data_IF_393490575561
#
_entry.id   IF_393490575561
#
_cell.length_a   1.000
_cell.length_b   1.000
_cell.length_c   1.000
_cell.angle_alpha   90.00
_cell.angle_beta   90.00
_cell.angle_gamma   90.00
#
_symmetry.space_group_name_H-M   'P 1'
#
loop_
_entity.id
_entity.type
_entity.pdbx_description
1 polymer ?
#
# COMPACT_ATOMS: atom_id res chain seq x y z
N UNK A 1 -43.00 11.49 25.45
CA UNK A 1 -42.89 11.40 24.04
C UNK A 1 -40.90 11.62 23.95
N UNK A 2 -40.38 12.57 24.75
CA UNK A 2 -38.90 13.37 24.44
C UNK A 2 -38.30 12.42 25.32
N UNK A 3 -38.55 11.24 26.44
CA UNK A 3 -37.56 10.10 26.97
C UNK A 3 -37.40 9.32 26.06
N UNK A 4 -38.99 8.69 24.84
CA UNK A 4 -38.26 7.85 23.90
C UNK A 4 -37.69 8.27 22.69
N UNK A 5 -37.64 9.36 22.60
CA UNK A 5 -36.42 10.25 21.81
C UNK A 5 -34.94 10.48 22.37
N UNK A 6 -34.77 10.71 22.98
CA UNK A 6 -33.81 10.67 23.88
C UNK A 6 -32.93 9.53 23.88
N UNK A 7 -33.41 8.48 24.15
CA UNK A 7 -33.00 6.97 23.95
C UNK A 7 -33.34 6.79 22.60
N UNK A 8 -33.54 6.59 21.92
CA UNK A 8 -33.43 6.40 20.75
C UNK A 8 -32.31 6.88 19.58
N UNK A 9 -32.28 8.22 19.84
CA UNK A 9 -30.84 9.03 19.76
C UNK A 9 -29.95 8.56 20.20
N UNK A 10 -29.65 8.36 21.89
CA UNK A 10 -27.94 7.47 22.33
C UNK A 10 -28.45 6.54 21.64
N UNK A 11 -28.99 5.40 21.59
CA UNK A 11 -28.65 4.08 21.11
C UNK A 11 -27.95 4.58 19.90
N UNK A 12 -28.68 5.09 18.44
CA UNK A 12 -28.41 4.90 17.53
C UNK A 12 -26.62 5.53 17.41
N UNK A 13 -26.77 6.88 17.96
CA UNK A 13 -25.16 7.38 17.83
C UNK A 13 -24.36 5.90 18.81
N UNK A 14 -24.52 5.57 19.93
CA UNK A 14 -23.70 4.07 20.21
C UNK A 14 -23.55 3.20 19.28
N UNK A 15 -24.56 2.69 18.76
CA UNK A 15 -24.40 2.11 17.85
C UNK A 15 -23.55 2.08 16.57
N UNK A 16 -23.72 3.61 16.06
CA UNK A 16 -22.91 4.02 15.08
C UNK A 16 -21.51 3.86 15.30
N UNK A 17 -21.10 4.83 16.51
CA UNK A 17 -19.64 4.52 17.10
C UNK A 17 -19.19 3.27 17.36
N UNK A 18 -19.80 2.26 17.81
CA UNK A 18 -19.43 0.90 18.00
C UNK A 18 -19.43 0.26 17.01
N UNK A 19 -20.37 0.31 15.42
CA UNK A 19 -20.02 -0.30 14.56
C UNK A 19 -18.68 -0.40 13.65
N UNK A 20 -17.90 0.50 13.71
CA UNK A 20 -16.53 0.21 13.12
C UNK A 20 -15.92 -0.39 14.00
N UNK A 21 -16.33 -1.09 15.26
CA UNK A 21 -15.18 -1.93 16.59
C UNK A 21 -15.09 -3.13 15.87
N UNK A 22 -16.96 -3.49 15.21
CA UNK A 22 -17.37 -4.87 15.18
C UNK A 22 -16.71 -5.59 14.02
N UNK A 23 -17.02 -4.18 13.09
CA UNK A 23 -16.79 -4.59 11.57
C UNK A 23 -15.14 -4.57 11.16
N UNK A 24 -14.38 -4.44 11.92
CA UNK A 24 -13.17 -4.59 12.33
C UNK A 24 -12.43 -5.74 12.51
N UNK A 25 -13.08 -6.45 13.92
CA UNK A 25 -12.63 -7.53 13.86
C UNK A 25 -12.17 -8.77 12.42
N UNK A 26 -12.25 -8.41 11.42
CA UNK A 26 -11.84 -8.95 10.09
C UNK A 26 -10.38 -8.26 9.20
N UNK A 27 -9.92 -7.06 9.82
CA UNK A 27 -9.49 -6.23 9.55
C UNK A 27 -8.15 -6.25 10.19
N UNK A 28 -8.25 -6.09 11.18
CA UNK A 28 -7.02 -5.84 12.30
C UNK A 28 -6.04 -6.95 11.83
N UNK A 29 -6.55 -8.23 11.82
CA UNK A 29 -5.30 -8.94 11.25
C UNK A 29 -5.28 -9.29 9.80
N UNK A 30 -5.86 -8.41 8.46
CA UNK A 30 -5.64 -8.75 6.93
C UNK A 30 -4.75 -7.70 6.65
N UNK A 31 -4.27 -5.99 7.70
CA UNK A 31 -3.04 -5.73 7.44
C UNK A 31 -1.70 -6.34 7.83
N UNK A 32 -1.90 -7.43 8.72
CA UNK A 32 -1.05 -8.67 9.03
C UNK A 32 -1.11 -9.85 7.83
N UNK A 33 -2.01 -9.85 6.80
CA UNK A 33 -2.22 -10.38 5.70
C UNK A 33 -1.27 -10.26 4.78
N UNK A 34 0.54 -10.80 5.03
CA UNK A 34 0.81 -10.84 3.53
C UNK A 34 1.90 -9.73 3.10
N UNK A 35 2.51 -9.59 4.14
CA UNK A 35 4.17 -8.94 4.40
C UNK A 35 4.89 -9.89 4.13
N UNK A 36 5.15 -10.07 2.95
CA UNK A 36 6.14 -11.10 2.12
C UNK A 36 7.09 -11.40 3.09
N UNK A 37 7.44 -12.52 3.51
CA UNK A 37 9.02 -12.74 4.60
C UNK A 37 9.88 -11.69 4.41
N UNK A 38 9.99 -11.18 2.95
CA UNK A 38 11.35 -10.40 2.82
C UNK A 38 10.78 -8.49 3.04
N UNK A 39 9.55 -8.33 3.35
CA UNK A 39 9.34 -7.18 4.17
C UNK A 39 9.38 -7.10 5.01
N UNK A 40 9.29 -8.32 5.90
CA UNK A 40 8.96 -8.92 7.46
C UNK A 40 10.76 -8.32 7.85
N UNK A 41 11.52 -8.47 7.03
CA UNK A 41 13.34 -8.85 6.85
C UNK A 41 14.07 -7.00 6.53
N UNK A 42 12.91 -6.55 5.92
CA UNK A 42 13.17 -4.96 5.65
C UNK A 42 12.91 -4.06 7.30
N UNK A 43 11.70 -4.09 7.23
CA UNK A 43 11.27 -3.44 8.55
C UNK A 43 12.11 -4.25 9.62
N UNK A 44 12.63 -4.77 10.09
CA UNK A 44 13.49 -5.18 11.18
C UNK A 44 15.26 -4.94 11.08
N UNK A 45 15.12 -4.82 9.93
CA UNK A 45 16.99 -4.00 9.30
C UNK A 45 17.01 -2.54 9.87
N UNK A 46 15.50 -1.90 9.49
CA UNK A 46 15.19 -0.56 9.65
C UNK A 46 15.31 -0.54 11.07
N UNK A 47 14.32 -1.15 11.79
CA UNK A 47 13.93 -1.10 13.16
C UNK A 47 15.42 -1.17 14.07
N UNK A 48 16.17 -1.87 13.24
CA UNK A 48 18.28 -2.43 14.02
C UNK A 48 18.18 -0.77 14.05
N UNK A 49 18.47 -0.11 12.65
CA UNK A 49 19.30 0.92 12.24
C UNK A 49 18.92 2.10 13.25
N UNK A 50 17.65 1.98 13.27
CA UNK A 50 16.76 3.44 13.94
C UNK A 50 17.01 3.24 15.58
N UNK A 51 17.36 2.23 16.30
CA UNK A 51 18.06 1.80 17.50
C UNK A 51 19.15 1.79 17.90
N UNK A 52 20.39 1.85 16.66
CA UNK A 52 21.18 2.03 17.04
C UNK A 52 21.75 3.58 16.91
N UNK A 53 21.09 4.11 16.00
CA UNK A 53 20.90 5.70 16.11
C UNK A 53 20.60 6.17 17.16
N UNK A 54 19.66 5.95 18.13
CA UNK A 54 19.22 6.42 19.10
C UNK A 54 20.28 6.07 20.19
N UNK A 55 20.73 4.89 20.43
CA UNK A 55 21.76 4.82 21.12
C UNK A 55 23.50 5.52 21.30
N UNK A 56 23.25 5.51 19.66
CA UNK A 56 24.33 6.62 19.42
C UNK A 56 24.14 8.33 19.49
N UNK A 57 22.92 8.53 19.57
CA UNK A 57 22.19 9.94 20.62
C UNK A 57 22.84 9.51 21.71
N UNK A 58 22.57 8.92 22.44
CA UNK A 58 22.35 8.75 23.86
C UNK A 58 23.71 8.76 24.32
N UNK A 59 24.96 8.81 23.39
CA UNK A 59 25.80 8.57 23.77
C UNK A 59 26.47 6.91 24.36
N UNK A 60 25.56 6.15 23.75
CA UNK A 60 25.62 5.04 24.58
C UNK A 60 27.05 4.03 23.47
N UNK A 61 27.20 4.69 21.95
CA UNK A 61 28.14 4.02 21.04
C UNK A 61 28.94 5.28 20.35
N UNK A 62 29.91 4.65 20.28
CA UNK A 62 31.28 5.98 19.80
C UNK A 62 30.96 5.74 18.16
N UNK A 63 30.87 6.86 17.53
CA UNK A 63 31.60 6.81 16.33
C UNK A 63 31.42 5.89 15.54
N UNK A 64 32.70 5.37 15.74
CA UNK A 64 33.36 4.05 15.21
C UNK A 64 32.30 2.80 15.26
N UNK A 65 31.77 2.27 16.48
CA UNK A 65 30.94 1.33 16.81
C UNK A 65 29.63 1.84 16.22
N UNK A 66 28.92 2.36 16.15
CA UNK A 66 27.75 3.48 14.89
C UNK A 66 28.13 3.12 13.60
N UNK A 67 29.03 3.29 12.80
CA UNK A 67 29.53 3.35 11.60
C UNK A 67 29.88 1.44 11.44
N UNK A 68 30.32 1.02 11.96
CA UNK A 68 30.54 -0.06 11.82
C UNK A 68 28.84 -1.32 12.03
N UNK A 69 28.02 -0.71 13.35
CA UNK A 69 26.83 -1.49 13.21
C UNK A 69 25.77 -0.77 11.97
N UNK A 70 25.81 0.57 11.10
CA UNK A 70 25.13 0.43 10.37
C UNK A 70 25.15 0.03 8.96
N UNK A 71 26.77 0.11 8.99
CA UNK A 71 27.01 -0.57 7.52
C UNK A 71 26.58 -2.10 7.45
N UNK A 72 26.79 -3.02 8.04
CA UNK A 72 26.41 -4.08 8.50
C UNK A 72 24.84 -4.37 7.90
N UNK A 73 23.68 -3.51 9.05
CA UNK A 73 22.69 -3.17 8.73
C UNK A 73 21.96 -2.79 7.66
N UNK A 74 22.79 -1.97 7.05
CA UNK A 74 22.98 -1.59 5.32
C UNK A 74 22.89 -2.72 4.50
N UNK A 75 23.91 -3.48 4.43
CA UNK A 75 23.69 -4.85 3.51
C UNK A 75 22.94 -5.80 3.89
N UNK A 76 22.71 -5.85 4.91
CA UNK A 76 21.04 -6.77 5.24
C UNK A 76 19.90 -6.18 4.73
N UNK A 77 19.40 -4.99 4.65
CA UNK A 77 19.21 -4.13 4.33
C UNK A 77 19.14 -4.14 2.59
N UNK A 78 20.15 -3.92 2.15
CA UNK A 78 19.96 -4.33 0.07
C UNK A 78 20.27 -5.67 0.04
N UNK A 79 20.08 -6.84 0.72
CA UNK A 79 20.51 -8.14 0.61
C UNK A 79 18.66 -8.81 0.66
N UNK A 80 18.02 -8.18 1.03
CA UNK A 80 16.92 -8.02 1.49
C UNK A 80 15.56 -7.53 0.02
N UNK A 81 16.46 -6.07 -0.53
CA UNK A 81 15.50 -5.45 -1.11
C UNK A 81 16.14 -6.46 -2.46
N UNK A 82 16.77 -6.84 -3.03
CA UNK A 82 17.55 -7.04 -4.37
C UNK A 82 16.84 -8.46 -4.22
N UNK A 83 16.68 -9.17 -3.14
CA UNK A 83 15.69 -10.39 -3.04
C UNK A 83 13.96 -10.18 -3.54
N UNK A 84 13.83 -9.51 -3.12
CA UNK A 84 12.18 -8.77 -3.53
C UNK A 84 12.36 -8.79 -5.06
N UNK A 85 13.02 -7.56 -5.27
CA UNK A 85 13.24 -7.27 -6.42
C UNK A 85 13.19 -8.72 -7.38
N UNK A 86 14.23 -9.52 -7.46
CA UNK A 86 14.06 -10.54 -8.38
C UNK A 86 13.16 -11.51 -7.77
N UNK A 87 12.75 -11.42 -7.00
CA UNK A 87 11.12 -12.38 -6.48
C UNK A 87 10.31 -11.60 -7.48
N UNK A 88 9.99 -10.40 -7.45
CA UNK A 88 8.95 -9.54 -8.38
C UNK A 88 9.28 -9.43 -9.94
N UNK A 89 10.51 -10.03 -10.72
CA UNK A 89 10.97 -9.73 -11.85
C UNK A 89 10.49 -11.49 -12.13
N UNK A 90 10.82 -12.38 -11.27
CA UNK A 90 10.65 -13.60 -11.43
C UNK A 90 8.60 -14.25 -11.56
N UNK A 91 8.36 -12.84 -11.06
CA UNK A 91 6.74 -12.50 -11.28
C UNK A 91 5.88 -11.27 -11.70
N UNK A 92 6.42 -11.23 -13.14
CA UNK A 92 5.87 -10.33 -14.34
C UNK A 92 4.52 -9.76 -13.93
N UNK A 93 3.61 -10.57 -13.06
CA UNK A 93 2.19 -10.31 -13.06
C UNK A 93 1.79 -9.90 -11.61
N UNK A 94 2.98 -9.30 -10.47
CA UNK A 94 3.01 -8.88 -9.20
C UNK A 94 3.11 -7.65 -9.35
N UNK A 95 3.11 -6.64 -10.45
CA UNK A 95 3.23 -5.15 -10.94
C UNK A 95 1.31 -4.88 -10.43
N UNK A 96 1.25 -4.52 -9.05
CA UNK A 96 -0.52 -4.44 -8.80
C UNK A 96 -1.46 -5.15 -8.40
N UNK A 97 -1.64 -5.71 -7.12
CA UNK A 97 -2.70 -5.89 -6.48
C UNK A 97 -3.53 -4.97 -7.28
N UNK A 98 -3.86 -4.90 -8.50
CA UNK A 98 -5.28 -4.03 -9.40
C UNK A 98 -6.32 -4.33 -8.74
N UNK A 99 -6.96 -3.66 -7.71
CA UNK A 99 -8.71 -3.16 -7.12
C UNK A 99 -9.78 -4.18 -8.30
N UNK A 100 -9.84 -5.18 -7.57
CA UNK A 100 -11.26 -5.74 -8.45
C UNK A 100 -11.86 -4.86 -9.20
N UNK A 101 -11.45 -5.03 -10.66
CA UNK A 101 -12.78 -3.93 -11.44
C UNK A 101 -12.24 -3.53 -12.92
N UNK A 102 -11.04 -4.16 -13.05
CA UNK A 102 -10.36 -3.25 -14.01
C UNK A 102 -10.36 -4.17 -15.52
N UNK A 103 -11.37 -3.71 -16.12
CA UNK A 103 -11.54 -4.25 -17.89
C UNK A 103 -10.59 -3.27 -18.47
N UNK A 104 -9.78 -3.92 -19.46
CA UNK A 104 -8.69 -3.64 -20.81
C UNK A 104 -9.25 -2.37 -21.33
N UNK A 105 -9.05 -1.42 -21.12
CA UNK A 105 -9.63 -0.73 -22.51
C UNK A 105 -8.66 -1.01 -23.74
N UNK A 106 -9.55 -1.35 -24.63
CA UNK A 106 -9.25 -1.71 -26.08
C UNK A 106 -8.57 -0.57 -27.41
N UNK A 107 -7.99 0.38 -26.59
CA UNK A 107 -7.91 1.51 -27.32
C UNK A 107 -6.12 1.61 -27.35
N UNK A 108 -6.00 1.13 -28.58
CA UNK A 108 -4.28 1.44 -28.94
C UNK A 108 -3.32 2.76 -28.73
N UNK A 109 -4.16 3.63 -29.63
CA UNK A 109 -4.94 5.15 -29.52
C UNK A 109 -5.34 5.85 -28.90
N UNK A 110 -4.73 7.36 -28.25
CA UNK A 110 -6.21 8.02 -27.99
C UNK A 110 -6.97 8.57 -29.21
N UNK A 111 -8.32 8.79 -29.07
CA UNK A 111 -9.24 9.35 -30.49
C UNK A 111 -9.39 11.09 -30.29
N UNK A 112 -8.69 11.74 -28.98
CA UNK A 112 -8.97 12.63 -29.10
C UNK A 112 -7.09 13.49 -30.06
N UNK A 113 -6.02 12.98 -29.39
CA UNK A 113 -4.91 13.66 -29.28
C UNK A 113 -3.95 12.22 -30.39
N UNK A 114 -4.36 11.40 -30.66
CA UNK A 114 -3.48 10.52 -31.16
C UNK A 114 -2.36 9.72 -30.74
N UNK A 115 -1.90 9.89 -29.31
CA UNK A 115 -0.92 9.15 -28.42
C UNK A 115 -1.19 7.64 -28.19
N UNK A 116 -0.21 6.55 -28.33
CA UNK A 116 -0.32 5.46 -27.84
C UNK A 116 -0.90 5.39 -26.18
N UNK A 117 -1.65 4.54 -26.13
CA UNK A 117 -2.06 4.51 -24.81
C UNK A 117 -1.53 3.40 -24.24
N UNK A 118 -1.20 2.66 -22.58
CA UNK A 118 -0.87 1.76 -21.86
C UNK A 118 -2.05 0.92 -21.97
N UNK A 119 -1.62 -0.16 -21.87
CA UNK A 119 -2.92 -1.13 -21.36
C UNK A 119 -3.26 -0.53 -19.78
N UNK A 120 -4.89 -0.80 -19.64
CA UNK A 120 -5.40 0.03 -18.37
C UNK A 120 -5.55 1.55 -18.27
N UNK A 121 -5.43 2.05 -18.95
CA UNK A 121 -5.60 2.75 -19.04
C UNK A 121 -6.99 3.92 -18.84
N UNK A 122 -7.58 4.30 -17.92
CA UNK A 122 -8.85 5.49 -17.77
C UNK A 122 -9.18 7.01 -18.73
N UNK A 123 -7.60 7.01 -18.56
CA UNK A 123 -7.25 8.47 -18.98
C UNK A 123 -6.64 8.50 -20.15
N UNK A 124 -6.11 9.50 -20.82
CA UNK A 124 -4.93 9.72 -21.76
C UNK A 124 -3.94 10.31 -21.25
N UNK A 125 -2.96 9.80 -21.19
CA UNK A 125 -2.01 10.48 -20.53
C UNK A 125 -1.29 11.76 -21.19
N UNK A 126 -1.22 11.99 -22.35
CA UNK A 126 -1.12 13.49 -23.39
C UNK A 126 -2.14 14.12 -23.01
N UNK A 127 -3.15 14.01 -22.87
CA UNK A 127 -4.15 15.12 -23.59
C UNK A 127 -5.41 15.24 -22.45
N UNK A 128 -5.00 13.70 -21.61
CA UNK A 128 -6.57 13.56 -20.43
C UNK A 128 -8.01 13.10 -21.10
N UNK A 129 -8.11 12.85 -21.79
CA UNK A 129 -9.12 12.54 -23.04
C UNK A 129 -9.49 11.18 -21.68
N UNK A 130 -10.85 10.87 -21.56
CA UNK A 130 -11.18 10.01 -20.95
C UNK A 130 -11.71 8.46 -21.26
N UNK A 131 -11.42 7.72 -21.73
CA UNK A 131 -11.54 6.45 -22.20
C UNK A 131 -12.32 5.31 -21.78
N UNK A 132 -13.59 5.94 -21.79
CA UNK A 132 -14.62 4.59 -20.97
C UNK A 132 -14.51 2.92 -21.77
N UNK A 133 -14.63 2.24 -21.56
CA UNK A 133 -15.19 0.93 -21.31
C UNK A 133 -16.30 1.21 -22.40
N UNK A 134 -15.86 0.81 -23.74
CA UNK A 134 -17.27 0.93 -24.84
C UNK A 134 -19.00 -0.10 -24.21
N UNK A 135 -19.12 -0.77 -23.12
CA UNK A 135 -19.83 -1.48 -22.54
C UNK A 135 -21.26 -0.70 -23.06
N UNK A 136 -20.95 0.37 -22.81
CA UNK A 136 -22.18 1.05 -22.90
C UNK A 136 -22.42 2.26 -24.01
N UNK A 137 -22.32 1.74 -25.66
CA UNK A 137 -21.95 2.37 -26.71
C UNK A 137 -23.20 2.02 -27.69
N UNK A 138 -23.74 0.51 -27.33
CA UNK A 138 -24.62 -0.22 -28.18
C UNK A 138 -25.54 -0.32 -26.74
N UNK A 139 -26.50 0.42 -26.43
CA UNK A 139 -27.72 0.62 -25.88
C UNK A 139 -28.53 1.10 -25.97
#
# INVERSE_FOLDING_TARGET
MDLLLAVLLTTAVAVFVAWPFFGRARSASDDDVQLSPLDRQKREAYAAIKEAEFDHQMGKLTDADFAALRERYMLQALTAITSIEKARAKSPTAIGKGAPGHKPTRFAYCPGCGRHIPNRANFCPGCGYALKPLKEAVA
#
